data_IF_871408461480
#
_entry.id   IF_871408461480
#
_cell.length_a   1.000
_cell.length_b   1.000
_cell.length_c   1.000
_cell.angle_alpha   90.00
_cell.angle_beta   90.00
_cell.angle_gamma   90.00
#
_symmetry.space_group_name_H-M   'P 1'
#
loop_
_entity.id
_entity.type
_entity.pdbx_description
1 polymer ?
#
# COMPACT_ATOMS: atom_id res chain seq x y z
N UNK A 1 11.55 27.13 -0.60
CA UNK A 1 9.87 26.44 -1.14
C UNK A 1 10.92 25.30 -1.13
N UNK A 2 9.87 23.80 -0.82
CA UNK A 2 10.36 22.52 -0.81
C UNK A 2 10.36 21.96 -1.69
N UNK A 3 11.34 20.92 -2.31
CA UNK A 3 11.78 20.41 -2.97
C UNK A 3 10.19 19.46 -3.98
N UNK A 4 10.20 19.61 -5.23
CA UNK A 4 9.18 19.13 -6.12
C UNK A 4 9.73 17.48 -5.80
N UNK A 5 8.73 16.61 -6.01
CA UNK A 5 8.83 15.01 -5.10
C UNK A 5 8.11 14.24 -6.20
N UNK A 6 8.32 13.12 -6.24
CA UNK A 6 7.40 12.05 -7.06
C UNK A 6 7.09 10.95 -6.20
N UNK A 7 6.15 10.58 -5.93
CA UNK A 7 5.93 9.07 -5.21
C UNK A 7 5.44 7.99 -5.98
N UNK A 8 5.66 6.80 -6.22
CA UNK A 8 5.19 6.05 -7.12
C UNK A 8 4.36 4.91 -6.01
N UNK A 9 3.21 4.38 -5.92
CA UNK A 9 2.71 3.57 -4.90
C UNK A 9 1.90 2.64 -6.29
N UNK A 10 2.33 1.26 -5.67
CA UNK A 10 2.13 0.11 -6.49
C UNK A 10 1.19 -0.84 -5.31
N UNK A 11 -0.33 -1.26 -5.82
CA UNK A 11 -1.12 -2.47 -5.37
C UNK A 11 -1.57 -3.22 -5.86
N UNK A 12 -1.37 -4.84 -5.59
CA UNK A 12 -1.81 -5.78 -6.08
C UNK A 12 -2.96 -6.19 -5.50
N UNK A 13 -3.91 -6.60 -6.17
CA UNK A 13 -5.47 -7.18 -4.94
C UNK A 13 -5.70 -8.05 -5.39
N UNK A 14 -5.88 -9.52 -4.83
CA UNK A 14 -5.69 -10.62 -5.85
C UNK A 14 -7.40 -11.61 -4.93
N UNK A 15 -8.29 -12.22 -5.15
CA UNK A 15 -9.77 -12.29 -4.32
C UNK A 15 -9.99 -13.62 -5.34
N UNK A 16 -9.99 -14.88 -4.25
CA UNK A 16 -10.04 -16.07 -4.49
C UNK A 16 -11.38 -16.36 -4.04
N UNK A 17 -12.27 -16.28 -4.78
CA UNK A 17 -13.57 -17.14 -4.62
C UNK A 17 -13.54 -18.42 -4.12
N UNK A 18 -13.82 -18.93 -3.35
CA UNK A 18 -14.26 -19.99 -2.46
C UNK A 18 -15.44 -20.58 -2.11
N UNK A 19 -16.69 -21.21 -3.40
CA UNK A 19 -17.72 -21.39 -3.14
C UNK A 19 -18.49 -20.04 -2.11
N UNK A 20 -18.48 -20.72 -0.90
CA UNK A 20 -19.83 -19.28 -0.02
C UNK A 20 -18.60 -19.05 0.90
N UNK A 21 -17.11 -18.66 0.55
CA UNK A 21 -16.18 -17.45 1.68
C UNK A 21 -15.74 -16.76 0.15
N UNK A 22 -14.93 -15.50 0.59
CA UNK A 22 -14.24 -14.98 0.07
C UNK A 22 -12.92 -14.80 0.16
N UNK A 23 -11.88 -15.31 -0.49
CA UNK A 23 -10.26 -14.95 0.21
C UNK A 23 -9.66 -13.78 -0.54
N UNK A 24 -9.31 -12.68 0.00
CA UNK A 24 -8.62 -11.38 -0.87
C UNK A 24 -7.39 -11.59 -0.01
N UNK A 25 -6.08 -11.27 -1.02
CA UNK A 25 -4.88 -11.12 -0.79
C UNK A 25 -4.72 -10.19 -1.56
N UNK A 26 -4.07 -9.21 -0.43
CA UNK A 26 -3.65 -7.53 -0.95
C UNK A 26 -2.36 -7.55 -0.35
N UNK A 27 -1.32 -6.39 -1.55
CA UNK A 27 0.11 -6.22 -1.51
C UNK A 27 -0.06 -5.20 -1.90
N UNK A 28 0.58 -4.50 -1.03
CA UNK A 28 0.86 -3.02 -1.33
C UNK A 28 2.18 -2.65 -0.79
N UNK A 29 2.68 -2.22 -1.84
CA UNK A 29 4.29 -1.12 -2.33
C UNK A 29 3.84 0.50 -1.68
N UNK A 30 3.90 1.12 -0.94
CA UNK A 30 3.82 2.65 -0.79
C UNK A 30 5.16 2.93 -0.76
N UNK A 31 5.72 4.23 -2.04
CA UNK A 31 6.60 4.91 -1.80
C UNK A 31 7.87 3.90 -2.37
N UNK A 32 7.48 2.87 -3.53
CA UNK A 32 8.44 2.18 -4.55
C UNK A 32 9.90 2.51 -5.03
N UNK A 33 9.64 3.78 -5.01
CA UNK A 33 11.00 4.34 -5.34
C UNK A 33 11.49 4.85 -4.47
N UNK A 34 11.77 4.72 -3.06
CA UNK A 34 11.82 5.27 -1.84
C UNK A 34 13.10 7.21 -1.47
N UNK A 35 11.49 7.85 -2.16
CA UNK A 35 11.42 8.83 -2.50
C UNK A 35 11.46 9.39 -1.03
N UNK A 36 12.86 10.93 -0.25
CA UNK A 36 12.78 11.03 0.64
C UNK A 36 12.07 12.04 0.43
N UNK A 37 10.56 12.62 0.77
CA UNK A 37 10.09 13.88 0.49
C UNK A 37 9.51 14.28 2.16
N UNK A 38 9.42 15.68 2.03
CA UNK A 38 8.53 16.65 3.29
C UNK A 38 7.59 17.24 2.51
N UNK A 39 6.79 17.58 3.09
CA UNK A 39 5.28 17.93 2.80
C UNK A 39 5.18 19.41 3.60
N UNK A 40 5.44 19.43 4.92
CA UNK A 40 6.28 20.07 6.25
C UNK A 40 7.45 20.55 6.12
N UNK A 41 8.00 21.66 6.30
CA UNK A 41 9.47 21.68 6.89
C UNK A 41 9.70 21.05 8.22
N UNK A 42 10.95 20.39 7.96
CA UNK A 42 11.01 19.31 8.97
C UNK A 42 10.09 18.03 9.75
N UNK A 43 9.31 18.06 8.83
CA UNK A 43 8.26 16.45 8.99
C UNK A 43 8.38 15.65 8.25
N UNK A 44 9.78 14.92 7.63
CA UNK A 44 9.58 13.92 7.06
C UNK A 44 8.49 12.82 6.86
N UNK A 45 8.04 12.66 5.38
CA UNK A 45 7.20 11.44 5.28
C UNK A 45 7.65 10.26 5.01
N UNK A 46 7.11 9.34 5.65
CA UNK A 46 7.56 7.94 5.88
C UNK A 46 8.29 7.67 4.75
N UNK A 47 9.31 6.86 4.56
CA UNK A 47 10.10 6.03 3.49
C UNK A 47 8.86 4.82 2.62
N UNK A 48 9.67 4.09 2.05
CA UNK A 48 8.71 3.22 1.58
C UNK A 48 8.70 1.93 2.18
N UNK A 49 7.16 1.68 2.54
CA UNK A 49 6.11 0.62 3.27
C UNK A 49 5.86 -0.32 2.32
N UNK A 50 6.21 -1.54 3.01
CA UNK A 50 4.99 -2.81 2.06
C UNK A 50 4.16 -2.92 3.01
N UNK A 51 3.20 -3.06 2.67
CA UNK A 51 1.88 -3.79 3.43
C UNK A 51 1.37 -5.08 2.47
N UNK A 52 1.60 -6.46 3.41
CA UNK A 52 0.51 -7.43 3.32
C UNK A 52 -0.64 -7.78 4.04
N UNK A 53 -1.85 -8.00 3.64
CA UNK A 53 -3.29 -8.54 3.62
C UNK A 53 -3.47 -9.75 3.46
N UNK A 54 -3.89 -10.23 4.46
CA UNK A 54 -5.34 -11.13 4.08
C UNK A 54 -6.59 -11.33 4.66
N UNK A 55 -7.64 -11.13 3.87
CA UNK A 55 -8.67 -10.76 4.43
C UNK A 55 -9.46 -11.98 4.32
N UNK A 56 -10.22 -12.69 5.04
CA UNK A 56 -11.24 -14.33 4.69
C UNK A 56 -12.86 -13.40 5.23
N UNK A 57 -13.62 -13.80 4.43
CA UNK A 57 -14.76 -13.09 4.53
C UNK A 57 -15.65 -14.48 4.60
N UNK A 58 -16.25 -14.88 5.43
CA UNK A 58 -17.42 -15.83 5.67
C UNK A 58 -18.67 -15.71 5.21
N UNK A 59 -19.37 -16.32 4.34
CA UNK A 59 -20.78 -16.05 3.98
C UNK A 59 -21.29 -16.85 5.53
N UNK A 60 -22.24 -16.20 6.28
CA UNK A 60 -22.75 -16.92 7.09
C UNK A 60 -24.29 -17.34 6.31
#
# INVERSE_FOLDING_TARGET
MLPSYFTLDVSVNYRLKLKANNLNFKLSANNLLNENYQIIRNFPMPGRNFLFSINYEMEN
#
